data_IF_074657938656
#
_entry.id   IF_074657938656
#
_cell.length_a   1.000
_cell.length_b   1.000
_cell.length_c   1.000
_cell.angle_alpha   90.00
_cell.angle_beta   90.00
_cell.angle_gamma   90.00
#
_symmetry.space_group_name_H-M   'P 1'
#
loop_
_entity.id
_entity.type
_entity.pdbx_description
1 polymer ?
#
# COMPACT_ATOMS: atom_id res chain seq x y z
N UNK A 1 -39.45 40.31 6.10
CA UNK A 1 -40.42 40.00 4.39
C UNK A 1 -39.29 38.84 3.73
N UNK A 2 -40.09 37.65 3.85
CA UNK A 2 -39.52 36.53 3.87
C UNK A 2 -39.85 35.67 2.58
N UNK A 3 -38.62 35.14 1.73
CA UNK A 3 -39.80 34.55 0.84
C UNK A 3 -39.13 33.14 0.85
N UNK A 4 -40.03 31.86 0.65
CA UNK A 4 -39.63 30.84 0.69
C UNK A 4 -39.79 30.06 -0.50
N UNK A 5 -38.76 29.91 -1.53
CA UNK A 5 -38.71 29.13 -2.34
C UNK A 5 -38.60 27.74 -2.47
N UNK A 6 -40.11 27.28 -3.15
CA UNK A 6 -40.70 26.03 -2.91
C UNK A 6 -40.13 25.03 -3.85
N UNK A 7 -39.03 24.53 -4.14
CA UNK A 7 -38.51 23.31 -5.16
C UNK A 7 -38.98 22.07 -5.48
N UNK A 8 -40.11 21.73 -6.28
CA UNK A 8 -40.87 20.67 -6.56
C UNK A 8 -40.05 19.47 -6.98
N UNK A 9 -39.97 18.88 -6.33
CA UNK A 9 -39.19 16.89 -7.29
C UNK A 9 -40.57 16.44 -7.92
N UNK A 10 -40.09 16.19 -9.34
CA UNK A 10 -40.88 15.18 -10.20
C UNK A 10 -40.51 13.62 -9.76
N UNK A 11 -41.46 13.27 -9.45
CA UNK A 11 -41.36 11.36 -9.51
C UNK A 11 -41.48 10.84 -10.59
N UNK A 12 -40.11 10.24 -10.62
CA UNK A 12 -40.68 9.44 -12.31
C UNK A 12 -40.90 7.71 -11.82
N UNK A 13 -41.88 7.26 -12.56
CA UNK A 13 -42.49 6.36 -11.94
C UNK A 13 -41.57 5.15 -13.40
N UNK A 14 -40.96 4.27 -13.16
CA UNK A 14 -40.69 3.28 -14.16
C UNK A 14 -41.47 2.02 -13.76
N UNK A 15 -41.89 1.43 -14.96
CA UNK A 15 -42.91 0.34 -15.23
C UNK A 15 -42.26 -0.52 -15.73
N UNK A 16 -42.31 -1.53 -14.61
CA UNK A 16 -41.66 -3.22 -15.08
C UNK A 16 -42.48 -4.11 -16.23
N UNK A 17 -41.95 -4.59 -17.20
CA UNK A 17 -42.60 -5.38 -17.64
C UNK A 17 -41.72 -6.35 -18.98
N UNK A 18 -41.57 -7.58 -18.50
CA UNK A 18 -42.08 -8.58 -18.20
C UNK A 18 -41.56 -9.93 -18.96
N UNK A 19 -41.68 -10.73 -18.50
CA UNK A 19 -40.72 -12.15 -18.75
C UNK A 19 -41.79 -12.50 -19.97
N UNK A 20 -40.27 -13.11 -20.86
CA UNK A 20 -40.97 -14.19 -21.98
C UNK A 20 -40.13 -15.21 -21.59
N UNK A 21 -40.70 -16.33 -21.71
CA UNK A 21 -40.17 -17.71 -21.20
C UNK A 21 -40.25 -18.40 -23.05
N UNK A 22 -38.52 -18.91 -23.52
CA UNK A 22 -38.47 -19.00 -25.01
C UNK A 22 -37.32 -20.79 -24.60
N UNK A 23 -37.96 -22.08 -24.87
CA UNK A 23 -37.70 -23.07 -24.77
C UNK A 23 -37.41 -23.25 -26.18
N UNK A 24 -35.91 -23.47 -26.75
CA UNK A 24 -35.13 -23.75 -27.48
C UNK A 24 -34.35 -24.83 -27.01
N UNK A 25 -34.43 -25.86 -27.37
CA UNK A 25 -33.16 -27.17 -27.77
C UNK A 25 -32.02 -27.33 -27.71
N UNK A 26 -31.18 -28.09 -26.80
CA UNK A 26 -30.15 -28.35 -27.14
C UNK A 26 -29.29 -28.29 -28.56
N UNK A 27 -27.65 -27.78 -28.33
CA UNK A 27 -26.78 -28.57 -28.89
C UNK A 27 -25.29 -28.21 -28.04
N UNK A 28 -24.88 -29.56 -27.68
CA UNK A 28 -23.79 -29.29 -26.92
C UNK A 28 -22.51 -28.89 -27.65
N UNK A 29 -22.09 -27.89 -27.15
CA UNK A 29 -20.64 -27.43 -27.85
C UNK A 29 -19.28 -27.07 -26.11
N UNK A 30 -19.21 -28.05 -26.37
CA UNK A 30 -18.00 -28.13 -25.56
C UNK A 30 -16.86 -26.55 -25.48
N UNK A 31 -17.57 -26.13 -25.16
CA UNK A 31 -16.90 -24.56 -25.43
C UNK A 31 -15.85 -24.62 -23.67
N UNK A 32 -14.59 -25.33 -23.39
CA UNK A 32 -14.39 -25.29 -22.08
C UNK A 32 -13.59 -23.56 -21.97
N UNK A 33 -14.11 -22.94 -21.77
CA UNK A 33 -14.09 -21.51 -21.09
C UNK A 33 -13.22 -21.14 -20.08
N UNK A 34 -12.64 -21.99 -19.86
CA UNK A 34 -11.42 -21.82 -18.09
C UNK A 34 -11.56 -20.18 -17.75
N UNK A 35 -12.77 -20.07 -17.15
CA UNK A 35 -12.79 -18.60 -16.36
C UNK A 35 -11.93 -18.78 -15.32
N UNK A 36 -10.45 -18.23 -15.60
CA UNK A 36 -9.38 -18.30 -14.89
C UNK A 36 -9.94 -17.45 -13.70
N UNK A 37 -10.11 -17.79 -12.68
CA UNK A 37 -10.70 -16.88 -11.71
C UNK A 37 -8.98 -16.73 -10.63
N UNK A 38 -8.44 -15.47 -11.32
CA UNK A 38 -7.67 -15.10 -10.17
C UNK A 38 -7.80 -14.43 -9.36
N UNK A 39 -7.87 -15.65 -7.80
CA UNK A 39 -7.98 -15.32 -6.48
C UNK A 39 -7.00 -14.45 -6.42
N UNK A 40 -7.68 -13.57 -5.52
CA UNK A 40 -6.85 -11.96 -4.89
C UNK A 40 -5.33 -12.76 -4.11
N UNK A 41 -4.60 -12.51 -4.31
CA UNK A 41 -3.54 -12.85 -3.50
C UNK A 41 -3.58 -12.80 -1.97
N UNK A 42 -3.31 -14.12 -1.46
CA UNK A 42 -3.05 -14.61 0.28
C UNK A 42 -1.91 -13.54 0.20
N UNK A 43 -3.13 -13.32 1.70
CA UNK A 43 -2.17 -12.19 2.74
C UNK A 43 -0.81 -13.03 3.09
N UNK A 44 0.21 -12.27 3.54
CA UNK A 44 1.20 -12.49 4.35
C UNK A 44 1.22 -12.80 5.94
N UNK A 45 2.17 -13.73 6.40
CA UNK A 45 2.54 -12.98 7.73
C UNK A 45 4.08 -12.12 7.76
N UNK A 46 4.00 -11.29 8.91
CA UNK A 46 5.11 -10.22 8.52
C UNK A 46 5.47 -10.53 10.31
N UNK A 47 7.00 -10.88 10.68
CA UNK A 47 7.73 -11.17 11.74
C UNK A 47 8.96 -10.20 11.82
N UNK A 48 9.32 -9.69 12.97
CA UNK A 48 10.64 -9.02 13.16
C UNK A 48 12.02 -9.29 11.89
N UNK A 49 12.11 -10.82 12.57
CA UNK A 49 13.34 -10.97 11.30
C UNK A 49 12.53 -10.82 9.89
N UNK A 50 11.98 -10.18 9.27
CA UNK A 50 11.55 -9.63 8.08
C UNK A 50 12.44 -8.68 7.76
N UNK A 51 12.33 -7.78 8.86
CA UNK A 51 13.04 -6.11 8.82
C UNK A 51 15.09 -6.08 8.61
N UNK A 52 15.15 -6.78 7.02
CA UNK A 52 16.60 -6.86 7.50
C UNK A 52 17.24 -5.68 7.65
N UNK A 53 19.13 -5.83 7.61
CA UNK A 53 19.68 -3.99 7.31
C UNK A 53 19.49 -3.63 5.79
N UNK A 54 19.24 -2.28 6.05
CA UNK A 54 18.96 -1.71 4.63
C UNK A 54 19.95 -1.85 3.66
N UNK A 55 21.29 -2.31 3.87
CA UNK A 55 22.09 -2.71 3.16
C UNK A 55 22.11 -3.88 2.52
N UNK A 56 21.24 -4.86 2.66
CA UNK A 56 20.71 -6.20 2.50
C UNK A 56 19.40 -6.17 1.07
N UNK A 57 18.89 -4.62 1.34
CA UNK A 57 17.62 -4.37 0.50
C UNK A 57 18.14 -3.41 -0.24
N UNK A 58 17.26 -3.53 -1.44
CA UNK A 58 17.39 -2.95 -3.19
C UNK A 58 17.18 -0.87 -2.73
N UNK A 59 17.96 -0.25 -3.42
CA UNK A 59 18.33 1.27 -2.92
C UNK A 59 17.47 1.30 -3.98
N UNK A 60 16.14 2.62 -3.43
CA UNK A 60 15.54 3.30 -5.32
C UNK A 60 15.80 4.59 -4.34
N UNK A 61 16.59 5.83 -4.97
CA UNK A 61 16.51 7.24 -4.97
C UNK A 61 16.91 7.15 -3.69
N UNK A 62 15.90 7.59 -2.31
CA UNK A 62 16.53 7.92 -1.02
C UNK A 62 15.95 6.71 -0.16
N UNK A 63 15.03 5.92 -0.52
CA UNK A 63 14.74 4.99 0.09
C UNK A 63 15.19 3.55 -0.22
N UNK A 64 14.72 2.15 0.70
CA UNK A 64 15.31 0.75 0.30
C UNK A 64 13.74 -0.14 0.10
N UNK A 65 13.91 -0.95 -0.43
CA UNK A 65 13.11 -1.84 -1.41
C UNK A 65 13.28 -2.91 -1.18
N UNK A 66 12.33 -4.30 -0.65
CA UNK A 66 12.50 -5.30 -0.70
C UNK A 66 11.09 -6.17 -0.83
N UNK A 67 10.69 -7.42 -1.00
CA UNK A 67 9.65 -8.02 -1.48
C UNK A 67 9.71 -9.55 -0.59
N UNK A 68 8.92 -9.92 0.23
CA UNK A 68 8.59 -10.73 1.57
C UNK A 68 8.37 -12.38 0.53
N UNK A 69 7.80 -12.30 -0.53
CA UNK A 69 7.21 -13.28 -1.83
C UNK A 69 8.08 -13.43 -2.69
N UNK A 70 9.64 -12.56 -2.80
CA UNK A 70 10.63 -12.77 -4.10
C UNK A 70 9.97 -11.96 -5.12
N UNK A 71 9.06 -11.10 -5.26
CA UNK A 71 8.66 -10.12 -6.52
C UNK A 71 9.71 -8.71 -6.03
N UNK A 72 10.60 -8.62 -5.50
CA UNK A 72 11.73 -7.38 -5.47
C UNK A 72 11.81 -6.60 -6.75
N UNK A 73 12.19 -7.50 -8.12
CA UNK A 73 12.27 -6.93 -9.25
C UNK A 73 11.23 -6.55 -9.78
N UNK A 74 9.37 -6.50 -9.06
CA UNK A 74 8.26 -6.08 -9.32
C UNK A 74 8.15 -5.21 -8.61
N UNK A 75 8.49 -4.64 -7.37
CA UNK A 75 8.10 -4.04 -6.27
C UNK A 75 9.17 -2.86 -6.97
N UNK A 76 10.81 -3.29 -7.25
CA UNK A 76 11.53 -1.81 -7.51
C UNK A 76 11.27 -0.95 -9.15
N UNK A 77 10.57 -2.27 -9.89
CA UNK A 77 9.91 -1.27 -11.41
C UNK A 77 8.71 -0.50 -11.21
N UNK A 78 7.68 -0.96 -9.95
CA UNK A 78 6.68 0.07 -9.24
C UNK A 78 7.16 1.02 -8.65
N UNK A 79 8.45 1.45 -8.11
CA UNK A 79 9.30 2.81 -6.98
C UNK A 79 9.69 3.20 -8.39
N UNK A 80 10.14 2.82 -9.41
CA UNK A 80 11.21 3.55 -9.71
C UNK A 80 10.02 4.43 -10.97
N UNK A 81 8.80 3.59 -11.50
CA UNK A 81 8.01 3.93 -12.57
C UNK A 81 7.57 5.72 -12.27
N UNK A 82 7.77 6.79 -13.38
CA UNK A 82 7.32 7.63 -13.20
C UNK A 82 5.68 7.83 -13.07
N UNK A 83 5.13 6.99 -13.42
CA UNK A 83 3.57 7.03 -14.01
C UNK A 83 2.83 5.95 -12.51
N UNK A 84 3.89 5.58 -11.14
CA UNK A 84 4.01 5.12 -9.88
C UNK A 84 3.24 3.56 -10.79
N UNK A 85 2.29 2.95 -9.82
CA UNK A 85 1.87 1.74 -10.11
C UNK A 85 1.28 1.08 -8.47
N UNK A 86 0.67 -0.13 -8.67
CA UNK A 86 0.34 -0.94 -7.34
C UNK A 86 1.58 -2.16 -7.03
N UNK A 87 2.04 -1.65 -5.43
CA UNK A 87 3.26 -2.37 -5.15
C UNK A 87 2.45 -3.81 -4.56
N UNK A 88 3.61 -5.16 -5.22
CA UNK A 88 2.76 -6.30 -4.99
C UNK A 88 2.97 -6.68 -3.48
N UNK A 89 2.06 -7.56 -3.06
CA UNK A 89 1.90 -7.69 -1.91
C UNK A 89 3.11 -8.39 -1.57
N UNK A 90 3.47 -8.15 -0.55
CA UNK A 90 4.72 -8.35 0.25
C UNK A 90 6.20 -7.56 0.22
N UNK A 91 5.92 -6.45 -0.62
CA UNK A 91 6.68 -5.47 -0.54
C UNK A 91 6.83 -5.01 0.85
N UNK A 92 8.40 -4.77 0.85
CA UNK A 92 8.79 -4.01 2.31
C UNK A 92 9.43 -2.85 1.90
N UNK A 93 8.91 -1.62 2.24
CA UNK A 93 9.58 -0.35 2.18
C UNK A 93 10.46 0.13 3.67
N UNK A 94 11.73 0.43 3.64
CA UNK A 94 12.39 1.65 4.66
C UNK A 94 12.74 2.60 4.06
N UNK A 95 12.80 4.12 4.88
CA UNK A 95 13.47 4.89 4.47
C UNK A 95 14.31 4.84 5.84
N UNK A 96 14.65 4.41 6.75
CA UNK A 96 15.50 4.33 7.86
C UNK A 96 14.88 2.72 8.80
N UNK A 97 16.24 2.40 9.58
CA UNK A 97 15.95 1.45 10.24
C UNK A 97 14.79 1.39 11.46
N UNK A 98 14.38 2.34 11.99
CA UNK A 98 13.87 2.25 12.59
C UNK A 98 11.91 2.43 12.27
N UNK A 99 11.67 2.73 11.13
CA UNK A 99 10.20 2.30 10.21
C UNK A 99 10.32 1.44 9.40
N UNK A 100 8.76 0.88 8.92
CA UNK A 100 8.98 0.24 7.80
C UNK A 100 7.12 0.23 6.84
N UNK A 101 6.78 0.44 6.36
CA UNK A 101 6.00 -0.11 5.71
C UNK A 101 6.06 -1.14 4.58
N UNK A 102 4.78 -2.56 4.74
CA UNK A 102 4.83 -2.95 4.37
C UNK A 102 3.56 -3.47 3.49
N UNK A 103 3.65 -3.92 1.91
CA UNK A 103 2.06 -4.10 1.31
C UNK A 103 1.75 -5.48 1.65
N UNK A 104 0.17 -5.34 2.25
CA UNK A 104 -0.55 -6.47 2.25
C UNK A 104 -1.60 -6.70 1.62
N UNK A 105 -2.34 -8.23 1.11
CA UNK A 105 -3.05 -8.25 0.71
C UNK A 105 -4.46 -7.08 0.72
N UNK A 106 -5.03 -7.03 -0.15
CA UNK A 106 -6.30 -6.13 -0.59
C UNK A 106 -7.46 -6.74 0.55
N UNK A 107 -7.66 -5.51 1.42
CA UNK A 107 -8.84 -5.85 2.59
C UNK A 107 -8.34 -5.33 3.26
N UNK A 108 -6.98 -5.63 3.90
CA UNK A 108 -6.31 -5.88 5.41
C UNK A 108 -6.33 -4.23 5.89
N UNK A 109 -6.65 -3.11 5.48
CA UNK A 109 -6.86 -1.70 6.17
C UNK A 109 -6.94 -0.54 4.93
N UNK A 110 -8.28 -0.73 4.13
CA UNK A 110 -8.59 0.23 3.42
C UNK A 110 -7.98 1.85 3.29
N UNK A 111 -8.07 2.34 4.60
CA UNK A 111 -7.48 4.02 5.31
C UNK A 111 -6.26 4.04 4.86
N UNK A 112 -5.58 2.76 5.00
CA UNK A 112 -4.01 2.95 4.92
C UNK A 112 -3.83 1.77 3.08
N UNK A 113 -4.42 2.11 2.16
CA UNK A 113 -4.38 1.57 1.17
C UNK A 113 -3.91 -0.18 1.31
N UNK A 114 -4.03 -1.04 2.34
CA UNK A 114 -3.74 -2.29 2.60
C UNK A 114 -1.78 -2.11 2.77
N UNK A 115 -1.45 -1.01 3.08
CA UNK A 115 -0.27 -1.04 3.90
C UNK A 115 -0.12 -1.12 5.22
N UNK A 116 0.47 -2.43 5.99
CA UNK A 116 0.99 -1.97 7.34
C UNK A 116 2.38 -0.75 7.41
N UNK A 117 1.85 -0.46 8.60
CA UNK A 117 3.51 0.06 9.15
C UNK A 117 3.90 0.08 10.56
N UNK A 118 4.89 0.27 10.20
CA UNK A 118 5.71 -0.30 11.71
C UNK A 118 6.63 0.35 12.51
N UNK A 119 6.40 0.57 13.31
CA UNK A 119 7.80 1.49 14.44
C UNK A 119 8.59 0.02 14.94
N UNK A 120 10.31 0.07 14.58
CA UNK A 120 10.74 -0.89 14.90
C UNK A 120 12.24 -0.24 15.72
N UNK A 121 12.55 -1.38 16.74
CA UNK A 121 13.71 -1.38 17.17
C UNK A 121 14.58 -2.05 17.08
N UNK A 122 16.12 -1.71 16.30
CA UNK A 122 16.93 -1.93 15.02
C UNK A 122 18.58 -1.68 15.86
N UNK A 123 18.62 -2.90 16.27
CA UNK A 123 19.99 -3.35 16.92
C UNK A 123 20.94 -3.98 16.44
N UNK A 124 22.39 -4.29 17.14
CA UNK A 124 22.94 -5.34 16.52
C UNK A 124 22.87 -6.66 16.67
N UNK A 125 21.52 -7.15 17.49
CA UNK A 125 21.25 -8.65 17.50
C UNK A 125 19.88 -8.46 16.66
N UNK A 126 19.40 -7.57 15.91
CA UNK A 126 18.64 -7.62 14.65
C UNK A 126 17.26 -6.76 14.86
N UNK A 127 16.16 -7.11 14.50
CA UNK A 127 14.82 -5.64 14.69
C UNK A 127 13.91 -6.40 16.07
N UNK A 128 13.28 -5.40 16.49
CA UNK A 128 12.62 -5.79 17.10
C UNK A 128 10.84 -4.42 16.97
N UNK A 129 9.97 -5.42 16.37
CA UNK A 129 8.68 -4.51 16.24
C UNK A 129 8.20 -4.26 17.36
N UNK A 130 8.25 -2.82 17.62
CA UNK A 130 7.40 -2.04 18.54
C UNK A 130 6.14 -1.71 18.61
N UNK A 131 5.50 -1.15 17.41
CA UNK A 131 4.54 -1.04 17.02
C UNK A 131 3.98 -1.46 15.74
N UNK A 132 2.77 -1.90 15.38
CA UNK A 132 2.33 -2.39 14.22
C UNK A 132 1.01 -2.24 14.02
N UNK A 133 0.74 -1.78 12.85
CA UNK A 133 -0.81 -1.83 12.06
C UNK A 133 -1.10 -0.93 10.94
N UNK A 134 -2.14 -0.56 10.94
CA UNK A 134 -2.74 0.06 9.50
C UNK A 134 -3.17 1.29 10.03
N UNK A 135 -3.88 2.45 9.57
CA UNK A 135 -3.98 3.89 9.68
C UNK A 135 -3.78 4.25 11.15
N UNK A 136 -3.88 3.07 12.39
CA UNK A 136 -3.59 3.98 13.67
C UNK A 136 -2.28 3.88 13.95
N UNK A 137 -1.45 3.60 13.63
CA UNK A 137 -0.01 3.48 13.94
C UNK A 137 0.60 4.82 13.13
N UNK A 138 1.38 5.06 15.12
CA UNK A 138 1.57 6.63 15.10
C UNK A 138 3.51 6.53 14.92
N UNK A 139 3.95 7.55 13.85
CA UNK A 139 5.25 7.83 14.00
C UNK A 139 6.08 8.67 15.02
N UNK A 140 7.20 7.59 15.54
CA UNK A 140 7.62 8.01 16.77
C UNK A 140 8.47 9.26 16.75
N UNK A 141 9.09 9.96 15.19
CA UNK A 141 9.58 11.48 15.53
C UNK A 141 8.34 12.40 14.69
N UNK A 142 7.34 12.38 14.82
CA UNK A 142 6.31 13.93 14.19
C UNK A 142 5.17 13.48 15.22
N UNK A 143 4.98 12.27 15.75
CA UNK A 143 3.80 12.45 16.25
C UNK A 143 2.56 12.06 15.43
N UNK A 144 2.68 11.82 13.82
CA UNK A 144 1.48 11.76 13.34
C UNK A 144 1.07 9.92 13.07
N UNK A 145 0.16 10.28 12.28
CA UNK A 145 -0.56 9.06 11.91
C UNK A 145 0.45 8.68 10.80
N UNK A 146 1.28 7.87 10.13
CA UNK A 146 1.83 7.20 9.36
C UNK A 146 1.21 7.23 8.25
N UNK A 147 0.16 6.69 7.80
CA UNK A 147 -1.07 6.49 7.17
C UNK A 147 -1.55 8.29 6.67
N UNK A 148 -1.83 9.49 7.35
CA UNK A 148 -2.19 10.60 7.24
C UNK A 148 -1.16 11.45 6.35
N UNK A 149 0.75 10.96 6.86
CA UNK A 149 1.45 11.53 5.86
C UNK A 149 1.66 10.88 4.55
N UNK A 150 1.24 9.52 4.54
CA UNK A 150 1.33 8.81 3.28
C UNK A 150 0.54 8.71 2.18
N UNK A 151 -0.83 9.35 3.20
CA UNK A 151 -1.97 9.54 1.56
C UNK A 151 -2.28 10.32 1.39
N UNK A 152 -0.83 11.48 1.24
CA UNK A 152 -1.22 13.18 0.97
C UNK A 152 -0.49 12.45 -0.61
N UNK A 153 0.18 11.44 -0.57
CA UNK A 153 0.57 10.89 -2.12
C UNK A 153 -0.55 10.74 -2.94
N UNK A 154 -0.25 10.89 -4.15
CA UNK A 154 -1.05 10.79 -5.40
C UNK A 154 -1.61 9.35 -5.35
N UNK A 155 -2.75 8.86 -5.92
CA UNK A 155 -3.03 7.93 -6.03
C UNK A 155 -2.36 6.85 -7.17
N UNK A 156 -1.87 7.28 -7.80
CA UNK A 156 -0.54 6.48 -8.67
C UNK A 156 0.49 5.93 -7.94
N UNK A 157 0.71 6.24 -6.91
CA UNK A 157 2.10 6.23 -6.66
C UNK A 157 1.53 5.63 -5.01
N UNK A 158 0.06 4.94 -4.55
CA UNK A 158 -0.14 3.55 -3.83
C UNK A 158 0.38 4.11 -2.55
N UNK A 159 0.21 5.18 -1.74
CA UNK A 159 0.73 5.58 -0.87
C UNK A 159 2.31 5.60 -0.03
N UNK A 160 2.98 5.71 -1.67
CA UNK A 160 4.59 5.77 -1.54
C UNK A 160 4.82 7.36 -1.77
N UNK A 161 5.30 7.96 -0.20
CA UNK A 161 5.86 9.49 -0.41
C UNK A 161 7.03 9.76 -0.37
N UNK A 162 7.32 11.10 -1.80
CA UNK A 162 8.27 11.42 -2.43
C UNK A 162 7.79 12.68 -2.64
N UNK A 163 8.88 13.78 -2.72
CA UNK A 163 8.29 15.07 -3.29
C UNK A 163 7.83 15.11 -4.61
N UNK A 164 7.97 14.51 -5.46
CA UNK A 164 7.63 13.91 -6.79
C UNK A 164 5.92 13.07 -6.66
N UNK A 165 5.74 13.18 -5.26
CA UNK A 165 4.49 12.28 -5.42
C UNK A 165 3.33 13.27 -4.81
N UNK A 166 2.85 14.28 -4.72
CA UNK A 166 2.02 15.01 -4.08
C UNK A 166 2.84 15.38 -2.78
N UNK A 167 3.58 15.06 -2.22
CA UNK A 167 3.80 14.78 -1.11
C UNK A 167 4.67 16.42 -0.38
N UNK A 168 4.79 16.77 0.97
CA UNK A 168 5.42 17.83 1.10
C UNK A 168 6.84 17.02 1.61
N UNK A 169 8.08 17.71 1.35
CA UNK A 169 9.12 17.46 1.42
C UNK A 169 9.15 17.34 3.12
N UNK A 170 10.46 16.02 3.57
CA UNK A 170 10.77 15.45 5.19
C UNK A 170 10.52 16.82 5.48
N UNK A 171 10.93 17.15 7.17
CA UNK A 171 11.48 18.15 7.66
C UNK A 171 12.43 17.69 8.41
N UNK A 172 13.12 16.97 7.67
CA UNK A 172 14.80 16.64 8.14
C UNK A 172 15.58 16.47 7.02
N UNK A 173 16.64 17.26 6.86
CA UNK A 173 17.50 16.67 5.70
C UNK A 173 18.72 15.52 5.32
N UNK A 174 18.14 15.90 3.94
CA UNK A 174 18.23 14.39 3.56
C UNK A 174 20.11 13.75 3.66
N UNK A 175 20.73 14.77 4.35
CA UNK A 175 22.29 14.09 4.95
C UNK A 175 22.55 13.68 5.99
N UNK A 176 21.22 14.14 7.05
CA UNK A 176 21.04 13.36 8.66
C UNK A 176 19.97 12.13 8.20
N UNK A 177 18.81 11.95 7.12
CA UNK A 177 18.69 11.00 6.46
C UNK A 177 19.44 9.64 6.56
N UNK A 178 20.54 9.98 5.46
CA UNK A 178 21.59 9.01 4.65
C UNK A 178 22.30 8.72 6.11
N UNK A 179 22.71 9.87 7.40
CA UNK A 179 23.88 9.83 7.95
C UNK A 179 23.18 8.79 8.80
N UNK A 180 21.45 8.31 9.06
CA UNK A 180 20.73 7.46 10.01
C UNK A 180 20.90 6.00 9.31
N UNK A 181 21.00 5.70 7.89
CA UNK A 181 20.75 5.20 7.01
C UNK A 181 22.41 4.18 7.13
N UNK A 182 23.59 4.94 6.88
CA UNK A 182 24.39 4.23 7.12
C UNK A 182 24.60 3.92 8.32
N UNK A 183 24.46 4.51 9.60
CA UNK A 183 24.37 3.80 11.25
C UNK A 183 23.48 2.93 11.06
N UNK A 184 22.70 2.08 10.11
CA UNK A 184 22.16 0.89 10.37
C UNK A 184 23.07 -0.06 11.60
N UNK A 185 22.11 -0.14 12.55
CA UNK A 185 23.29 -1.18 13.28
C UNK A 185 22.87 -2.97 13.30
N UNK A 186 22.22 -3.09 12.39
CA UNK A 186 21.81 -4.34 12.21
C UNK A 186 22.89 -5.06 11.17
N UNK A 187 23.08 -6.59 11.39
CA UNK A 187 24.11 -7.54 10.52
C UNK A 187 23.13 -7.81 9.65
N UNK A 188 24.12 -7.49 8.57
CA UNK A 188 24.00 -7.75 7.25
C UNK A 188 23.63 -9.44 7.07
N UNK A 189 23.32 -9.91 6.03
CA UNK A 189 22.71 -11.46 6.00
C UNK A 189 23.70 -11.85 4.48
#
# INVERSE_FOLDING_TARGET
MTHALLVAIPIVLAVVAGCSSGSGSATDDDGDGGLSTTSAPEDIVVEAGDFTALADMTPVRGFFVANLRGQVDEAVAVAESPDGGVYPVGTVIQLIPQEAMVKRAPGFDPDSNDWEFFTLDATAEGTTILTRGGSEVVNGFSGLSCASCHSAAEPEFDFVCEDTHGCEPLPVPDDVITSIQLADPRPLR
#
